data_IF_019866639681
#
_entry.id   IF_019866639681
#
_cell.length_a   1.000
_cell.length_b   1.000
_cell.length_c   1.000
_cell.angle_alpha   90.00
_cell.angle_beta   90.00
_cell.angle_gamma   90.00
#
_symmetry.space_group_name_H-M   'P 1'
#
loop_
_entity.id
_entity.type
_entity.pdbx_description
1 polymer ?
#
# COMPACT_ATOMS: atom_id res chain seq x y z
N UNK A 1 13.49 -11.40 -20.32
CA UNK A 1 14.30 -10.37 -19.79
C UNK A 1 13.63 -9.41 -18.77
N UNK A 2 13.43 -8.45 -19.19
CA UNK A 2 12.28 -7.41 -17.79
C UNK A 2 11.74 -7.82 -16.51
N UNK A 3 10.89 -8.74 -16.88
CA UNK A 3 10.24 -8.99 -15.90
C UNK A 3 10.98 -9.96 -14.47
N UNK A 4 12.35 -10.41 -15.03
CA UNK A 4 13.53 -10.90 -14.32
C UNK A 4 13.90 -10.00 -14.00
N UNK A 5 15.04 -8.69 -14.02
CA UNK A 5 15.47 -7.91 -13.84
C UNK A 5 14.62 -7.04 -12.82
N UNK A 6 12.70 -7.10 -13.14
CA UNK A 6 12.29 -6.30 -12.18
C UNK A 6 12.07 -6.58 -10.92
N UNK A 7 11.95 -8.30 -10.96
CA UNK A 7 12.31 -9.02 -9.27
C UNK A 7 12.86 -8.86 -9.10
N UNK A 8 14.54 -8.95 -9.06
CA UNK A 8 15.95 -8.81 -8.83
C UNK A 8 15.86 -7.39 -8.04
N UNK A 9 15.28 -6.30 -9.06
CA UNK A 9 15.59 -4.75 -8.62
C UNK A 9 14.16 -4.55 -7.09
N UNK A 10 12.87 -5.60 -7.42
CA UNK A 10 12.33 -5.32 -6.40
C UNK A 10 12.90 -6.35 -4.92
N UNK A 11 13.27 -7.29 -5.09
CA UNK A 11 14.04 -7.96 -4.16
C UNK A 11 14.97 -7.57 -3.48
N UNK A 12 16.05 -6.59 -3.73
CA UNK A 12 16.80 -6.16 -3.78
C UNK A 12 16.18 -4.77 -2.81
N UNK A 13 14.97 -4.00 -2.80
CA UNK A 13 14.94 -3.01 -2.25
C UNK A 13 13.82 -3.45 -1.08
N UNK A 14 13.46 -4.40 -0.84
CA UNK A 14 12.98 -5.05 -0.41
C UNK A 14 13.66 -5.73 1.09
N UNK A 15 14.72 -5.86 0.69
CA UNK A 15 15.78 -6.81 2.07
C UNK A 15 16.79 -5.19 2.25
N UNK A 16 16.68 -3.89 1.42
CA UNK A 16 17.36 -2.91 2.13
C UNK A 16 16.23 -1.99 3.08
N UNK A 17 16.46 -1.73 4.52
CA UNK A 17 15.57 -1.25 5.43
C UNK A 17 16.09 0.49 5.03
N UNK A 18 17.22 0.93 4.71
CA UNK A 18 17.23 2.21 3.87
C UNK A 18 16.20 2.67 3.34
N UNK A 19 15.65 2.15 1.77
CA UNK A 19 14.71 1.97 0.63
C UNK A 19 13.25 2.28 1.46
N UNK A 20 13.63 1.07 2.55
CA UNK A 20 12.49 0.74 3.08
C UNK A 20 11.43 2.25 4.19
N UNK A 21 12.54 1.99 4.90
CA UNK A 21 12.73 3.30 5.94
C UNK A 21 12.21 4.95 5.39
N UNK A 22 12.85 5.31 4.28
CA UNK A 22 13.16 6.52 3.36
C UNK A 22 11.69 6.33 2.44
N UNK A 23 11.16 5.78 1.99
CA UNK A 23 9.73 5.56 1.55
C UNK A 23 8.33 5.32 2.53
N UNK A 24 8.74 5.16 3.39
CA UNK A 24 7.90 5.19 4.86
C UNK A 24 7.71 6.13 4.81
N UNK A 25 9.16 6.68 5.19
CA UNK A 25 8.65 8.47 5.70
C UNK A 25 8.26 9.45 4.46
N UNK A 26 8.23 9.11 3.33
CA UNK A 26 7.43 9.79 2.30
C UNK A 26 6.47 9.72 1.98
N UNK A 27 6.00 7.99 2.27
CA UNK A 27 4.33 7.66 2.50
C UNK A 27 3.91 8.16 3.61
N UNK A 28 4.22 8.68 4.79
CA UNK A 28 3.99 9.28 6.04
C UNK A 28 3.59 11.01 5.38
N UNK A 29 4.39 11.79 4.29
CA UNK A 29 4.72 13.02 4.17
C UNK A 29 3.35 13.03 3.04
N UNK A 30 2.85 12.39 2.11
CA UNK A 30 2.23 12.25 1.38
C UNK A 30 0.68 12.21 1.80
N UNK A 31 0.64 11.27 3.16
CA UNK A 31 -1.01 11.35 3.92
C UNK A 31 -0.78 12.60 5.01
N UNK A 32 -0.06 13.25 4.63
CA UNK A 32 0.01 14.47 6.08
C UNK A 32 -0.21 15.44 4.85
N UNK A 33 -0.17 15.60 3.67
CA UNK A 33 -0.16 16.71 2.65
C UNK A 33 -2.02 16.58 2.70
N UNK A 34 -2.62 15.54 2.67
CA UNK A 34 -4.46 15.30 2.43
C UNK A 34 -5.02 16.36 3.42
N UNK A 35 -4.39 16.48 4.78
CA UNK A 35 -5.28 17.68 5.71
C UNK A 35 -5.24 18.77 4.83
N UNK A 36 -4.82 19.21 3.52
CA UNK A 36 -4.82 20.47 3.07
C UNK A 36 -5.99 20.40 1.69
N UNK A 37 -6.07 19.20 1.60
CA UNK A 37 -6.64 18.79 0.17
C UNK A 37 -7.99 19.58 0.01
N UNK A 38 -8.77 19.86 -0.95
CA UNK A 38 -10.29 20.32 -0.46
C UNK A 38 -10.89 20.03 -1.77
N UNK A 39 -12.12 18.89 -1.91
CA UNK A 39 -13.36 18.79 -2.72
C UNK A 39 -13.38 19.62 -3.42
N UNK A 40 -12.55 18.93 -4.76
CA UNK A 40 -13.35 20.00 -5.86
C UNK A 40 -13.14 18.74 -7.70
N UNK A 41 -14.67 18.77 -7.94
CA UNK A 41 -15.91 18.01 -8.53
C UNK A 41 -15.65 16.12 -8.54
N UNK A 42 -15.88 16.07 -8.78
CA UNK A 42 -16.11 14.41 -8.92
C UNK A 42 -14.78 13.67 -9.73
N UNK A 43 -14.91 12.25 -9.62
CA UNK A 43 -14.06 11.50 -10.08
C UNK A 43 -14.48 11.34 -11.97
N UNK A 44 -13.28 11.80 -12.36
CA UNK A 44 -13.39 11.28 -14.07
C UNK A 44 -11.91 10.71 -14.59
N UNK A 45 -11.87 10.69 -15.84
CA UNK A 45 -10.96 9.63 -16.61
C UNK A 45 -9.00 10.20 -16.26
N UNK A 46 -9.03 11.09 -15.83
CA UNK A 46 -7.89 11.68 -16.05
C UNK A 46 -7.61 12.39 -14.53
N UNK A 47 -8.34 12.42 -13.45
CA UNK A 47 -7.73 11.54 -12.31
C UNK A 47 -7.86 10.21 -12.15
N UNK A 48 -8.64 9.22 -12.63
CA UNK A 48 -8.59 7.67 -12.44
C UNK A 48 -7.13 7.18 -12.85
N UNK A 49 -6.80 7.91 -13.86
CA UNK A 49 -5.59 7.31 -14.91
C UNK A 49 -4.07 7.67 -14.00
N UNK A 50 -4.49 9.10 -13.59
CA UNK A 50 -3.71 9.78 -12.11
C UNK A 50 -3.51 8.99 -11.07
N UNK A 51 -4.52 8.55 -10.63
CA UNK A 51 -4.36 7.23 -9.23
C UNK A 51 -3.91 6.44 -9.25
N UNK A 52 -4.30 5.96 -10.63
CA UNK A 52 -3.55 4.41 -10.76
C UNK A 52 -1.90 4.62 -11.45
N UNK A 53 -1.10 5.74 -11.93
CA UNK A 53 -0.02 5.94 -12.06
C UNK A 53 0.25 5.88 -10.61
N UNK A 54 0.00 6.77 -9.71
CA UNK A 54 0.33 7.07 -8.42
C UNK A 54 0.37 5.40 -7.49
N UNK A 55 -0.51 4.59 -8.17
CA UNK A 55 -0.55 3.14 -7.41
C UNK A 55 0.66 2.37 -7.97
N UNK A 56 1.52 2.80 -9.24
CA UNK A 56 2.35 2.06 -9.49
C UNK A 56 3.46 1.94 -8.49
N UNK A 57 4.12 3.17 -7.82
CA UNK A 57 5.01 3.55 -6.68
C UNK A 57 4.79 3.05 -5.37
N UNK A 58 3.48 1.76 -5.49
CA UNK A 58 3.33 0.89 -4.37
C UNK A 58 4.06 -0.12 -4.31
N UNK A 59 4.73 -0.53 -5.67
CA UNK A 59 5.76 -1.34 -5.71
C UNK A 59 6.67 -1.26 -4.74
N UNK A 60 7.78 -0.01 -4.39
CA UNK A 60 8.21 0.46 -3.45
C UNK A 60 8.22 0.00 -1.84
N UNK A 61 8.71 -0.92 -1.33
CA UNK A 61 8.41 -1.60 -0.49
C UNK A 61 8.05 -0.12 0.57
N UNK A 62 7.40 0.19 1.97
CA UNK A 62 7.29 1.04 2.86
C UNK A 62 6.14 2.04 2.22
N UNK A 63 5.86 1.90 0.65
CA UNK A 63 4.90 3.02 0.21
C UNK A 63 3.26 2.30 0.51
N UNK A 64 2.48 2.59 0.79
CA UNK A 64 0.93 2.35 1.49
C UNK A 64 0.52 2.45 0.20
N UNK A 65 -0.02 1.07 -0.44
CA UNK A 65 -0.58 1.02 -1.66
C UNK A 65 -2.19 1.90 -1.67
N UNK A 66 -2.83 1.42 -0.52
CA UNK A 66 -4.16 2.57 -0.54
C UNK A 66 -3.90 3.90 0.31
N UNK A 67 -2.70 4.08 0.78
CA UNK A 67 -2.57 5.28 1.63
C UNK A 67 -1.98 6.09 0.04
N UNK A 68 -1.40 5.73 -0.98
CA UNK A 68 -0.85 6.69 -1.85
C UNK A 68 -2.14 6.72 -2.79
N UNK A 69 -3.19 5.85 -2.72
CA UNK A 69 -4.63 6.06 -4.08
C UNK A 69 -5.29 7.00 -3.34
N UNK A 70 -5.14 6.89 -2.11
CA UNK A 70 -6.29 7.54 -1.14
C UNK A 70 -6.14 9.12 -1.23
N UNK A 71 -4.85 9.25 -0.89
CA UNK A 71 -3.99 10.94 -0.75
C UNK A 71 -3.91 11.11 -2.48
N UNK A 72 -3.68 10.66 -3.39
CA UNK A 72 -3.82 11.62 -5.12
C UNK A 72 -5.22 11.16 -5.00
N UNK A 73 -5.99 10.84 -4.78
CA UNK A 73 -7.75 10.93 -4.93
C UNK A 73 -8.24 12.15 -4.23
N UNK A 74 -7.78 12.28 -2.83
CA UNK A 74 -7.69 13.49 -2.14
C UNK A 74 -7.02 14.57 -2.70
N UNK A 75 -6.12 14.75 -3.05
CA UNK A 75 -5.38 15.73 -3.59
C UNK A 75 -5.57 15.79 -4.82
N UNK A 76 -5.86 14.81 -5.34
CA UNK A 76 -7.36 15.51 -7.19
C UNK A 76 -8.67 16.24 -6.72
N UNK A 77 -8.56 16.35 -5.53
CA UNK A 77 -10.06 16.87 -5.22
C UNK A 77 -11.33 15.98 -5.38
N UNK A 78 -10.84 14.45 -5.03
CA UNK A 78 -12.17 13.96 -4.50
C UNK A 78 -12.58 14.34 -3.42
N UNK A 79 -13.87 13.53 -2.92
CA UNK A 79 -14.45 13.74 -1.19
C UNK A 79 -13.87 12.23 -0.61
N UNK A 80 -13.77 12.44 0.29
CA UNK A 80 -13.18 10.77 1.47
C UNK A 80 -13.78 9.20 1.31
N UNK A 81 -15.31 9.61 0.82
CA UNK A 81 -16.00 8.49 0.16
C UNK A 81 -15.74 7.80 -0.90
N UNK A 82 -15.89 8.67 -2.41
CA UNK A 82 -15.42 8.47 -3.60
C UNK A 82 -13.97 7.98 -3.55
N UNK A 83 -13.11 8.52 -3.12
CA UNK A 83 -11.12 8.34 -2.48
C UNK A 83 -11.42 6.92 -2.31
N UNK A 84 -11.77 7.10 -1.25
CA UNK A 84 -12.14 5.47 -0.75
C UNK A 84 -12.15 4.14 -1.22
N UNK A 85 -13.55 4.03 -1.94
CA UNK A 85 -14.92 3.41 -2.28
C UNK A 85 -13.62 2.88 -3.67
N UNK A 86 -12.94 4.35 -4.38
CA UNK A 86 -12.05 4.29 -5.75
C UNK A 86 -11.05 3.17 -5.77
N UNK A 87 -10.16 3.87 -4.89
CA UNK A 87 -8.85 3.25 -3.79
C UNK A 87 -9.11 1.81 -3.46
N UNK A 88 -10.12 1.17 -2.95
CA UNK A 88 -10.84 -0.19 -2.92
C UNK A 88 -10.79 -1.07 -3.83
N UNK A 89 -12.24 -0.78 -5.08
CA UNK A 89 -11.86 -1.77 -5.86
C UNK A 89 -10.47 -1.73 -6.84
N UNK A 90 -9.76 -0.60 -6.89
CA UNK A 90 -8.30 -0.33 -7.46
C UNK A 90 -7.52 -1.69 -6.90
N UNK A 91 -7.43 -1.57 -5.17
CA UNK A 91 -6.79 -2.51 -4.36
C UNK A 91 -7.13 -3.90 -4.95
N UNK A 92 -8.48 -3.99 -4.77
CA UNK A 92 -8.63 -5.51 -5.27
C UNK A 92 -8.05 -5.86 -6.45
N UNK A 93 -8.40 -5.20 -7.70
CA UNK A 93 -8.38 -5.67 -9.04
C UNK A 93 -6.79 -5.68 -8.74
N UNK A 94 -5.86 -4.86 -8.12
CA UNK A 94 -4.45 -4.96 -8.60
C UNK A 94 -4.10 -5.81 -7.74
N UNK A 95 -4.42 -6.10 -6.28
CA UNK A 95 -3.85 -7.86 -5.24
C UNK A 95 -4.29 -8.72 -6.21
N UNK A 96 -5.60 -8.98 -6.90
CA UNK A 96 -6.17 -10.05 -7.29
C UNK A 96 -5.33 -10.18 -8.54
N UNK A 97 -4.44 -9.33 -9.50
CA UNK A 97 -3.97 -9.44 -10.77
C UNK A 97 -2.55 -10.31 -10.25
N UNK A 98 -1.65 -9.50 -9.12
CA UNK A 98 -0.67 -10.04 -8.40
C UNK A 98 -0.68 -11.51 -8.27
N UNK A 99 -1.86 -11.75 -7.10
CA UNK A 99 -1.98 -13.58 -7.07
C UNK A 99 -1.95 -13.85 -7.71
N UNK A 100 -2.99 -14.04 -9.10
CA UNK A 100 -2.89 -14.40 -10.62
C UNK A 100 -1.40 -14.44 -11.14
N UNK A 101 -0.90 -13.84 -10.98
CA UNK A 101 0.67 -13.95 -12.02
C UNK A 101 1.51 -14.73 -10.93
N UNK A 102 1.16 -14.81 -9.49
CA UNK A 102 2.26 -15.61 -8.86
C UNK A 102 1.92 -16.83 -8.77
N UNK A 103 0.84 -17.31 -9.14
CA UNK A 103 -0.26 -18.53 -8.87
C UNK A 103 0.89 -19.20 -9.96
N UNK A 104 1.16 -19.39 -11.06
CA UNK A 104 2.29 -20.01 -11.92
C UNK A 104 3.42 -20.22 -11.29
N UNK A 105 4.09 -19.46 -10.29
CA UNK A 105 5.43 -20.06 -10.28
C UNK A 105 4.69 -20.79 -8.52
N UNK A 106 3.75 -21.20 -8.18
CA UNK A 106 3.38 -21.94 -7.39
C UNK A 106 3.59 -23.37 -6.98
N UNK A 107 4.35 -24.40 -6.49
CA UNK A 107 4.40 -25.58 -6.47
C UNK A 107 3.92 -25.95 -5.25
N UNK A 108 3.16 -27.04 -5.16
CA UNK A 108 2.55 -28.14 -4.32
C UNK A 108 3.64 -28.31 -3.33
N UNK A 109 4.44 -28.53 -2.57
CA UNK A 109 4.83 -28.89 -1.98
C UNK A 109 4.34 -29.70 -0.87
N UNK A 110 4.80 -30.81 0.15
CA UNK A 110 4.33 -31.96 0.56
C UNK A 110 3.54 -31.07 2.31
N UNK A 111 4.00 -29.45 2.60
CA UNK A 111 3.35 -28.61 3.61
C UNK A 111 1.94 -28.06 3.28
N UNK A 112 1.35 -28.61 1.93
CA UNK A 112 0.17 -28.06 1.71
C UNK A 112 -1.32 -27.19 2.69
N UNK A 113 -1.05 -28.10 3.46
CA UNK A 113 -2.46 -28.05 4.77
C UNK A 113 -1.78 -26.81 5.73
N UNK A 114 -0.33 -26.43 5.71
CA UNK A 114 -0.63 -25.40 6.39
C UNK A 114 -0.26 -24.14 5.65
N UNK A 115 0.07 -24.44 4.21
CA UNK A 115 -0.67 -22.66 3.32
C UNK A 115 -1.59 -22.59 3.34
N UNK A 116 -2.85 -24.23 3.04
CA UNK A 116 -4.42 -24.00 3.43
C UNK A 116 -4.57 -23.02 4.72
N UNK A 117 -4.20 -23.49 5.68
CA UNK A 117 -4.52 -22.67 6.87
C UNK A 117 -3.98 -21.13 7.12
N UNK A 118 -2.96 -21.11 6.93
CA UNK A 118 -2.15 -19.62 6.78
C UNK A 118 -3.51 -18.93 5.60
N UNK A 119 -3.56 -19.22 4.47
CA UNK A 119 -4.39 -18.07 3.76
C UNK A 119 -6.12 -18.78 4.26
N UNK A 120 -6.38 -19.41 5.07
CA UNK A 120 -7.42 -19.17 5.23
C UNK A 120 -7.65 -18.44 6.81
N UNK A 121 -6.61 -18.16 8.10
CA UNK A 121 -6.91 -17.48 8.67
C UNK A 121 -6.67 -16.00 8.39
N UNK A 122 -5.52 -16.27 7.40
CA UNK A 122 -5.03 -14.52 6.61
C UNK A 122 -6.16 -14.46 5.94
N UNK A 123 -7.25 -15.05 5.40
CA UNK A 123 -8.29 -13.91 4.55
C UNK A 123 -9.73 -13.98 5.96
N UNK A 124 -9.79 -14.84 6.87
CA UNK A 124 -10.76 -13.76 8.34
C UNK A 124 -10.22 -13.32 8.77
N UNK A 125 -8.72 -13.21 8.70
CA UNK A 125 -8.32 -11.69 10.01
C UNK A 125 -8.36 -10.21 8.76
N UNK A 126 -8.07 -10.75 7.54
CA UNK A 126 -7.94 -9.29 6.65
C UNK A 126 -9.17 -9.03 6.82
N UNK A 127 -10.39 -9.40 6.81
CA UNK A 127 -12.10 -9.45 6.82
C UNK A 127 -12.36 -8.45 8.01
N UNK A 128 -12.03 -9.17 9.11
CA UNK A 128 -12.32 -8.59 10.32
C UNK A 128 -11.55 -6.80 10.17
N UNK A 129 -10.11 -6.91 9.81
CA UNK A 129 -9.75 -5.77 10.07
C UNK A 129 -10.26 -4.79 8.72
N UNK A 130 -10.59 -5.25 7.87
CA UNK A 130 -11.13 -4.47 6.86
C UNK A 130 -12.54 -3.65 6.85
N UNK A 131 -13.54 -4.44 8.00
CA UNK A 131 -14.39 -4.10 8.16
C UNK A 131 -14.42 -3.49 9.91
N UNK A 132 -13.55 -3.42 10.14
CA UNK A 132 -12.76 -2.16 11.24
C UNK A 132 -11.99 -1.24 11.06
N UNK A 133 -11.74 -1.44 10.09
CA UNK A 133 -11.02 0.02 8.83
C UNK A 133 -12.27 0.82 9.08
N UNK A 134 -12.89 0.58 7.73
CA UNK A 134 -13.98 0.72 6.98
C UNK A 134 -15.31 1.43 8.48
N UNK A 135 -15.27 0.93 9.54
CA UNK A 135 -15.96 1.99 10.69
C UNK A 135 -15.38 3.35 11.18
N UNK A 136 -13.97 3.07 11.29
CA UNK A 136 -13.16 3.81 11.73
C UNK A 136 -12.44 4.98 11.27
N UNK A 137 -11.86 4.30 10.00
CA UNK A 137 -11.24 5.10 8.98
C UNK A 137 -12.22 6.54 8.01
N UNK A 138 -12.04 7.88 8.57
CA UNK A 138 -12.61 8.82 7.75
C UNK A 138 -11.37 9.62 7.36
N UNK A 139 -11.68 10.96 7.30
CA UNK A 139 -10.73 12.09 6.62
C UNK A 139 -9.86 12.46 7.56
N UNK A 140 -10.53 12.46 9.43
CA UNK A 140 -9.41 12.92 9.64
C UNK A 140 -8.38 12.02 10.42
N UNK A 141 -9.15 10.74 10.78
CA UNK A 141 -8.11 9.45 11.05
C UNK A 141 -7.21 9.27 10.04
N UNK A 142 -7.49 9.59 8.39
CA UNK A 142 -6.42 9.07 7.64
C UNK A 142 -5.40 10.10 7.59
N UNK A 143 -5.40 11.68 7.45
CA UNK A 143 -4.32 12.07 7.48
C UNK A 143 -3.01 11.85 9.01
N UNK A 144 -4.10 11.45 10.01
CA UNK A 144 -3.62 11.04 11.08
C UNK A 144 -2.43 9.40 11.27
N UNK A 145 -2.69 8.94 10.44
CA UNK A 145 -2.29 7.38 10.16
C UNK A 145 -0.31 8.03 9.18
N UNK A 146 -0.30 9.50 8.92
CA UNK A 146 0.66 9.85 8.79
C UNK A 146 2.01 9.50 9.93
N UNK A 147 1.28 10.00 11.02
CA UNK A 147 2.61 9.85 12.42
C UNK A 147 2.73 8.75 12.69
N UNK A 148 1.99 7.46 12.17
CA UNK A 148 2.23 6.29 12.32
C UNK A 148 3.47 5.85 11.30
N UNK A 149 3.30 6.33 9.79
CA UNK A 149 4.37 6.24 9.24
C UNK A 149 5.65 6.82 8.94
N UNK A 150 5.61 7.92 9.66
CA UNK A 150 6.73 8.84 10.14
C UNK A 150 7.41 7.80 11.19
N UNK A 151 6.89 7.43 12.37
CA UNK A 151 7.67 7.00 13.09
C UNK A 151 7.94 5.33 13.04
N UNK A 152 7.78 4.88 12.08
CA UNK A 152 7.93 3.45 11.88
C UNK A 152 9.16 3.88 11.12
N UNK A 153 8.69 4.35 9.95
CA UNK A 153 9.95 5.02 9.09
C UNK A 153 11.27 5.27 9.92
N UNK A 154 10.83 5.79 10.75
CA UNK A 154 11.97 6.76 11.32
C UNK A 154 12.83 5.59 12.96
N UNK A 155 12.05 4.98 13.23
CA UNK A 155 12.65 3.34 13.93
C UNK A 155 13.11 2.44 12.82
N UNK A 156 12.66 1.99 11.21
CA UNK A 156 13.50 1.13 10.74
C UNK A 156 14.53 1.73 9.98
N UNK A 157 14.93 3.17 9.78
CA UNK A 157 16.13 3.89 9.61
C UNK A 157 17.13 3.55 10.92
N UNK A 158 16.89 4.28 11.79
CA UNK A 158 17.56 4.22 12.89
C UNK A 158 18.08 2.71 13.27
N UNK A 159 17.28 1.44 13.00
CA UNK A 159 17.51 -0.07 12.87
C UNK A 159 18.59 -0.49 11.92
N UNK A 160 18.58 0.49 10.51
CA UNK A 160 19.56 0.36 9.63
C UNK A 160 20.87 0.56 10.07
N UNK A 161 21.17 1.79 10.58
CA UNK A 161 22.49 2.45 11.09
C UNK A 161 22.90 1.29 12.64
N UNK A 162 21.86 0.81 13.16
CA UNK A 162 22.47 -0.38 14.46
C UNK A 162 23.06 -1.71 13.86
N UNK A 163 22.76 -1.76 12.53
CA UNK A 163 23.17 -2.82 12.35
C UNK A 163 24.75 -3.06 11.90
N UNK A 164 24.99 -4.00 13.06
CA UNK A 164 26.96 -4.50 12.75
C UNK A 164 27.00 -4.45 11.25
N UNK A 165 28.05 -4.03 10.84
CA UNK A 165 28.58 -4.24 9.16
C UNK A 165 29.07 -5.49 8.95
#
# INVERSE_FOLDING_TARGET
MSSILLKEIIDIMFTNLLITGLAMLINGVILYLTKYSKPRGKLNIFKSMGIGVAQSFAIIPGISRMGITISTALISGLDFDEAYKFSLLLSILSITGGCVFKLKDFVFEEDSLSILLGVSITAIISILALRFLKKRLDRRSFYKFAYYSLAVGGIVLFLDILKPV
#
